data_IF_398192632790
#
_entry.id   IF_398192632790
#
_cell.length_a   1.000
_cell.length_b   1.000
_cell.length_c   1.000
_cell.angle_alpha   90.00
_cell.angle_beta   90.00
_cell.angle_gamma   90.00
#
_symmetry.space_group_name_H-M   'P 1'
#
loop_
_entity.id
_entity.type
_entity.pdbx_description
1 polymer ?
#
# COMPACT_ATOMS: atom_id res chain seq x y z
N UNK A 1 11.59 38.54 -22.99
CA UNK A 1 12.66 37.19 -22.46
C UNK A 1 12.86 36.82 -21.52
N UNK A 2 12.14 36.66 -20.48
CA UNK A 2 12.11 36.74 -19.22
C UNK A 2 11.32 35.43 -18.43
N UNK A 3 10.89 34.09 -18.75
CA UNK A 3 10.05 33.40 -18.78
C UNK A 3 11.02 31.83 -18.70
N UNK A 4 12.72 32.03 -18.94
CA UNK A 4 12.78 30.83 -18.89
C UNK A 4 14.18 30.49 -17.73
N UNK A 5 13.85 31.55 -16.72
CA UNK A 5 14.60 31.32 -15.44
C UNK A 5 13.88 30.79 -14.05
N UNK A 6 12.46 30.58 -13.99
CA UNK A 6 11.99 30.23 -12.88
C UNK A 6 11.63 28.44 -13.17
N UNK A 7 12.19 27.99 -14.44
CA UNK A 7 11.43 26.46 -14.43
C UNK A 7 12.80 25.55 -14.37
N UNK A 8 14.14 25.94 -13.82
CA UNK A 8 15.21 25.60 -13.21
C UNK A 8 15.14 25.35 -11.61
N UNK A 9 14.15 25.57 -10.74
CA UNK A 9 14.75 25.66 -9.48
C UNK A 9 13.38 24.49 -8.86
N UNK A 10 12.86 23.76 -9.92
CA UNK A 10 12.05 22.00 -9.36
C UNK A 10 13.33 21.22 -9.68
N UNK A 11 14.09 20.77 -10.13
CA UNK A 11 15.69 20.00 -10.60
C UNK A 11 16.79 20.08 -9.32
N UNK A 12 16.34 20.08 -8.10
CA UNK A 12 17.25 19.69 -7.10
C UNK A 12 16.39 18.81 -5.92
N UNK A 13 15.88 17.66 -6.95
CA UNK A 13 15.93 16.46 -6.07
C UNK A 13 16.99 16.37 -5.09
N UNK A 14 16.61 16.99 -3.45
CA UNK A 14 17.71 16.92 -2.55
C UNK A 14 17.46 15.44 -2.03
N UNK A 15 18.61 15.32 -1.79
CA UNK A 15 19.53 13.63 -1.17
C UNK A 15 17.78 13.55 0.01
N UNK A 16 17.19 11.97 -0.55
CA UNK A 16 16.58 11.01 0.28
C UNK A 16 16.93 11.53 1.61
N UNK A 17 17.76 11.58 2.55
CA UNK A 17 17.98 12.21 3.56
C UNK A 17 17.68 12.80 4.70
N UNK A 18 17.43 13.85 4.15
CA UNK A 18 16.41 14.96 5.56
C UNK A 18 14.87 14.84 5.83
N UNK A 19 14.20 13.50 4.57
CA UNK A 19 12.57 12.94 5.37
C UNK A 19 12.77 12.73 6.90
N UNK A 20 13.00 12.38 7.18
CA UNK A 20 13.04 11.83 8.93
C UNK A 20 12.23 12.85 9.55
N UNK A 21 11.05 11.98 10.59
CA UNK A 21 10.91 12.18 11.22
C UNK A 21 11.14 13.02 12.43
N UNK A 22 10.56 13.80 13.30
CA UNK A 22 11.14 14.46 14.63
C UNK A 22 11.32 13.42 15.42
N UNK A 23 12.03 13.31 16.63
CA UNK A 23 11.71 12.17 17.81
C UNK A 23 9.85 13.14 18.58
N UNK A 24 9.91 14.30 18.70
CA UNK A 24 8.85 15.22 19.28
C UNK A 24 7.51 14.97 18.35
N UNK A 25 7.79 14.59 16.83
CA UNK A 25 6.50 13.91 16.14
C UNK A 25 6.10 12.32 16.67
N UNK A 26 6.76 11.72 16.98
CA UNK A 26 6.45 10.32 17.06
C UNK A 26 5.69 10.29 18.40
N UNK A 27 4.51 9.89 18.56
CA UNK A 27 3.39 9.54 19.97
C UNK A 27 2.57 8.57 19.40
N UNK A 28 2.13 8.16 20.84
CA UNK A 28 1.45 6.90 20.94
C UNK A 28 -0.15 6.79 20.59
N UNK A 29 -0.28 5.75 19.77
CA UNK A 29 -1.49 5.70 19.06
C UNK A 29 -1.55 6.01 17.73
N UNK A 30 -0.50 6.88 17.26
CA UNK A 30 0.26 7.27 15.66
C UNK A 30 0.24 6.25 15.16
N UNK A 31 0.32 6.30 13.81
CA UNK A 31 0.45 5.53 12.48
C UNK A 31 1.86 6.18 11.50
N UNK A 32 2.84 5.20 11.39
CA UNK A 32 4.45 6.42 10.74
C UNK A 32 4.60 5.37 9.44
N UNK A 33 4.58 5.63 8.58
CA UNK A 33 5.44 4.78 6.91
C UNK A 33 6.79 5.20 6.94
N UNK A 34 7.62 4.19 6.52
CA UNK A 34 9.03 4.39 5.72
C UNK A 34 8.88 4.92 4.71
N UNK A 35 8.19 5.49 4.02
CA UNK A 35 7.55 5.52 3.15
C UNK A 35 7.99 4.72 1.53
N UNK A 36 8.28 3.36 1.76
CA UNK A 36 8.23 2.23 0.97
C UNK A 36 6.93 1.28 1.44
N UNK A 37 7.42 0.24 2.39
CA UNK A 37 6.47 -0.65 2.37
C UNK A 37 6.34 -0.85 4.11
N UNK A 38 7.25 -0.21 4.68
CA UNK A 38 6.91 -0.81 6.21
C UNK A 38 5.86 0.59 6.86
N UNK A 39 4.86 0.11 7.53
CA UNK A 39 3.72 0.96 7.97
C UNK A 39 3.70 0.30 9.87
N UNK A 40 4.12 1.32 10.77
CA UNK A 40 3.91 0.73 11.54
C UNK A 40 3.29 2.04 13.17
N UNK A 41 2.59 1.03 13.83
CA UNK A 41 1.87 1.87 14.94
C UNK A 41 2.46 1.97 16.43
N UNK A 42 2.50 3.24 16.69
CA UNK A 42 2.87 3.26 18.09
C UNK A 42 1.98 3.08 19.38
N UNK A 43 2.21 1.66 20.15
CA UNK A 43 1.31 1.02 20.70
C UNK A 43 1.45 1.98 22.35
N UNK A 44 2.41 2.19 23.24
CA UNK A 44 2.83 2.88 24.23
C UNK A 44 4.56 2.97 23.91
N UNK A 45 4.47 4.11 25.38
CA UNK A 45 5.96 4.73 25.68
C UNK A 45 6.47 4.53 26.71
N UNK A 46 7.89 4.81 26.97
CA UNK A 46 8.24 4.77 28.32
C UNK A 46 9.39 3.60 28.29
N UNK A 47 10.08 3.69 29.76
CA UNK A 47 11.20 3.50 30.13
C UNK A 47 11.34 1.95 30.02
N UNK A 48 10.08 1.16 30.34
CA UNK A 48 10.32 -0.42 29.76
C UNK A 48 10.00 -0.84 28.78
N UNK A 49 10.13 0.33 27.79
CA UNK A 49 10.09 -0.64 26.79
C UNK A 49 11.27 -0.60 25.94
N UNK A 50 12.42 -0.37 27.03
CA UNK A 50 13.81 -1.18 26.00
C UNK A 50 13.90 -1.89 25.61
N UNK A 51 14.27 -2.29 24.32
CA UNK A 51 15.03 -3.22 23.51
C UNK A 51 16.01 -4.15 23.91
N UNK A 52 17.14 -4.05 24.96
CA UNK A 52 17.36 -4.79 25.90
C UNK A 52 18.05 -4.04 27.14
N UNK A 53 18.52 -4.88 28.07
CA UNK A 53 18.89 -4.04 29.06
C UNK A 53 19.97 -2.77 29.44
N UNK A 54 20.65 -3.25 28.50
CA UNK A 54 22.03 -2.01 27.85
C UNK A 54 21.76 -0.82 27.16
N UNK A 55 20.54 -0.68 27.48
CA UNK A 55 19.79 0.36 26.69
C UNK A 55 19.71 1.42 27.53
N UNK A 56 20.81 2.30 27.28
CA UNK A 56 20.46 3.79 28.52
C UNK A 56 19.38 5.03 28.54
N UNK A 57 18.97 5.09 27.06
CA UNK A 57 17.87 5.80 26.85
C UNK A 57 16.56 5.44 27.46
N UNK A 58 15.66 6.38 27.98
CA UNK A 58 14.55 5.76 28.91
C UNK A 58 13.65 6.23 28.18
N UNK A 59 13.56 7.04 26.97
CA UNK A 59 12.29 7.52 25.93
C UNK A 59 12.29 6.11 24.58
N UNK A 60 11.81 5.14 25.57
CA UNK A 60 11.36 4.05 24.77
C UNK A 60 10.23 3.38 24.45
N UNK A 61 9.86 3.23 22.97
CA UNK A 61 8.21 2.63 22.42
C UNK A 61 8.23 1.35 22.42
N UNK A 62 7.13 1.00 22.59
CA UNK A 62 6.37 -0.48 21.94
C UNK A 62 5.55 0.24 20.35
N UNK A 63 5.86 -0.24 19.54
CA UNK A 63 5.00 -0.59 18.22
C UNK A 63 5.04 -1.83 18.08
N UNK A 64 3.31 -1.82 16.74
CA UNK A 64 3.40 -2.98 15.91
C UNK A 64 3.96 -2.43 14.49
N UNK A 65 4.43 -3.81 13.61
CA UNK A 65 4.19 -3.37 12.43
C UNK A 65 2.76 -3.77 11.79
N UNK A 66 2.35 -3.65 10.89
CA UNK A 66 0.78 -2.68 10.29
C UNK A 66 1.27 -3.75 8.32
N UNK A 67 2.20 -3.02 8.37
CA UNK A 67 3.03 -3.86 6.91
C UNK A 67 4.17 -3.84 6.97
N UNK A 68 5.13 -4.89 6.47
CA UNK A 68 6.77 -5.08 6.34
C UNK A 68 6.94 -5.78 5.11
N UNK A 69 8.25 -5.88 4.73
CA UNK A 69 8.24 -6.42 3.62
C UNK A 69 8.57 -8.35 3.97
N UNK A 70 8.94 -8.47 5.21
CA UNK A 70 8.67 -9.85 5.56
C UNK A 70 7.02 -9.97 6.22
N UNK A 71 6.23 -10.92 5.65
CA UNK A 71 5.05 -11.36 6.41
C UNK A 71 5.29 -11.78 7.76
N UNK A 72 6.37 -12.02 7.99
CA UNK A 72 6.33 -12.79 9.40
C UNK A 72 6.60 -11.39 10.05
N UNK A 73 6.93 -10.62 10.41
CA UNK A 73 6.84 -9.36 10.87
C UNK A 73 5.42 -8.80 11.15
N UNK A 74 4.59 -8.96 10.40
CA UNK A 74 2.94 -8.35 10.40
C UNK A 74 2.29 -8.92 11.69
N UNK A 75 1.62 -7.60 12.10
CA UNK A 75 1.13 -8.44 13.35
C UNK A 75 2.19 -8.34 14.42
N UNK A 76 3.49 -8.46 14.45
CA UNK A 76 4.32 -8.32 15.22
C UNK A 76 4.77 -6.79 16.02
N UNK A 77 5.10 -6.98 17.81
CA UNK A 77 5.00 -6.19 18.12
C UNK A 77 6.78 -5.79 18.80
N UNK A 78 7.09 -4.76 19.06
CA UNK A 78 8.46 -4.72 19.11
C UNK A 78 8.78 -3.44 20.08
N UNK A 79 10.01 -3.86 20.12
CA UNK A 79 10.69 -2.06 21.37
C UNK A 79 11.78 -1.35 20.26
N UNK A 80 11.59 -0.04 20.70
CA UNK A 80 12.88 0.83 19.87
C UNK A 80 12.71 1.81 21.25
N UNK A 81 13.99 2.67 20.74
CA UNK A 81 14.48 3.97 21.15
C UNK A 81 13.54 4.84 20.29
N UNK A 82 12.75 6.07 21.05
CA UNK A 82 11.95 6.69 20.31
C UNK A 82 12.76 7.44 19.01
N UNK A 83 13.98 7.33 19.46
CA UNK A 83 15.33 8.17 18.40
C UNK A 83 15.29 7.20 17.44
N UNK A 84 15.38 5.70 17.52
CA UNK A 84 15.23 5.08 15.85
C UNK A 84 14.07 4.74 15.17
N UNK A 85 13.17 4.66 15.85
CA UNK A 85 11.83 5.17 15.43
C UNK A 85 11.63 5.86 14.47
N UNK A 86 11.99 7.36 15.17
CA UNK A 86 12.21 9.07 14.26
C UNK A 86 12.98 8.40 13.35
N UNK A 87 14.39 8.05 13.15
CA UNK A 87 15.13 7.99 12.02
C UNK A 87 14.52 6.76 10.89
N UNK A 88 14.00 6.45 11.40
CA UNK A 88 13.20 5.00 10.82
C UNK A 88 11.94 5.96 9.85
N UNK A 89 10.93 6.42 10.60
CA UNK A 89 9.83 7.03 9.97
C UNK A 89 9.68 8.13 9.03
N UNK A 90 9.16 8.08 7.69
CA UNK A 90 9.38 9.05 6.94
C UNK A 90 7.98 10.29 7.10
N UNK A 91 6.97 10.02 7.32
CA UNK A 91 5.53 10.24 7.31
C UNK A 91 4.86 9.74 8.47
N UNK A 92 3.93 10.48 8.96
CA UNK A 92 2.77 9.82 9.96
C UNK A 92 1.34 9.86 8.57
N UNK A 93 0.67 8.80 8.99
CA UNK A 93 -0.13 8.42 8.50
C UNK A 93 -1.75 8.47 9.54
N UNK A 94 -2.82 9.30 9.11
CA UNK A 94 -3.81 9.72 9.60
C UNK A 94 -4.56 8.06 10.01
N UNK A 95 -5.33 8.19 11.11
CA UNK A 95 -5.84 7.01 11.62
C UNK A 95 -7.05 6.45 10.59
N UNK A 96 -7.85 7.30 10.20
CA UNK A 96 -8.86 7.27 8.86
C UNK A 96 -8.09 6.97 7.79
N UNK A 97 -6.72 7.11 7.31
CA UNK A 97 -6.52 6.41 6.24
C UNK A 97 -5.58 5.58 6.06
N UNK A 98 -5.23 5.26 7.58
CA UNK A 98 -4.36 3.71 7.57
C UNK A 98 -4.73 2.59 6.86
N UNK A 99 -6.14 2.22 6.40
CA UNK A 99 -6.77 1.28 5.71
C UNK A 99 -6.71 1.68 4.21
N UNK A 100 -6.94 2.62 3.65
CA UNK A 100 -6.44 2.93 2.28
C UNK A 100 -4.82 2.84 1.79
N UNK A 101 -3.85 3.31 2.64
CA UNK A 101 -3.00 3.19 2.81
C UNK A 101 -2.21 1.75 2.63
N UNK A 102 -2.85 0.80 3.63
CA UNK A 102 -2.45 -0.56 3.57
C UNK A 102 -2.99 -1.44 2.02
N UNK A 103 -4.14 -0.54 1.45
CA UNK A 103 -5.00 -1.20 0.21
C UNK A 103 -3.52 -0.70 -0.23
N UNK A 104 -3.14 0.28 -1.14
CA UNK A 104 -2.07 0.65 -1.80
C UNK A 104 -1.04 -0.01 -2.02
N UNK A 105 -0.27 -0.10 -1.00
CA UNK A 105 1.05 -1.24 -0.12
C UNK A 105 0.52 -2.36 -0.85
N UNK A 106 -0.37 -2.98 -0.89
CA UNK A 106 -0.76 -4.45 -1.39
C UNK A 106 -0.93 -4.38 -2.78
N UNK A 107 -1.07 -3.28 -3.27
CA UNK A 107 -2.03 -3.33 -4.67
C UNK A 107 -0.31 -3.11 -5.28
N UNK A 108 0.23 -2.03 -4.93
CA UNK A 108 1.80 -2.00 -5.62
C UNK A 108 2.65 -3.62 -5.91
N UNK A 109 2.46 -4.65 -4.67
CA UNK A 109 2.87 -5.59 -4.73
C UNK A 109 2.58 -6.55 -5.10
N UNK A 110 1.17 -6.50 -5.44
CA UNK A 110 0.31 -7.35 -6.51
C UNK A 110 0.63 -6.92 -7.78
N UNK A 111 0.70 -5.99 -8.28
CA UNK A 111 0.60 -5.43 -9.17
C UNK A 111 2.04 -5.96 -10.39
N UNK A 112 3.28 -5.73 -9.15
CA UNK A 112 4.60 -6.27 -9.72
C UNK A 112 3.97 -7.99 -9.93
N UNK A 113 2.83 -8.79 -9.38
CA UNK A 113 3.14 -10.07 -9.48
C UNK A 113 1.78 -10.54 -10.60
N UNK A 114 1.71 -9.94 -11.01
CA UNK A 114 0.62 -10.53 -11.99
C UNK A 114 1.54 -10.56 -13.32
N UNK A 115 0.65 -12.11 -13.58
CA UNK A 115 1.05 -12.58 -15.37
C UNK A 115 0.49 -11.64 -16.22
N UNK A 116 1.51 -11.87 -17.29
CA UNK A 116 0.74 -10.56 -18.59
C UNK A 116 -0.68 -10.93 -19.34
N UNK A 117 -1.44 -11.86 -18.89
CA UNK A 117 -2.67 -12.48 -19.04
C UNK A 117 -3.70 -11.43 -18.16
N UNK A 118 -3.49 -11.52 -16.62
CA UNK A 118 -3.70 -10.44 -15.89
C UNK A 118 -3.64 -8.89 -15.87
N UNK A 119 -2.61 -8.71 -16.22
CA UNK A 119 -2.31 -7.24 -16.55
C UNK A 119 -2.91 -6.59 -18.16
N UNK A 120 -3.07 -7.60 -18.90
CA UNK A 120 -4.38 -7.29 -19.86
C UNK A 120 -5.42 -7.11 -19.92
N UNK A 121 -6.09 -8.51 -18.57
CA UNK A 121 -7.58 -8.11 -18.29
C UNK A 121 -7.83 -7.09 -17.17
N UNK A 122 -6.46 -7.06 -16.28
CA UNK A 122 -6.82 -5.41 -15.65
C UNK A 122 -7.09 -4.29 -16.12
N UNK A 123 -5.80 -4.00 -17.48
CA UNK A 123 -5.89 -2.85 -18.26
C UNK A 123 -7.05 -2.71 -19.23
N UNK A 124 -8.24 -3.39 -19.05
CA UNK A 124 -9.26 -3.20 -20.06
C UNK A 124 -10.49 -2.55 -19.32
N UNK A 125 -10.19 -2.44 -17.83
CA UNK A 125 -11.27 -1.62 -17.16
C UNK A 125 -10.66 -0.25 -16.78
N UNK A 126 -11.53 0.76 -16.23
CA UNK A 126 -11.01 2.26 -16.10
C UNK A 126 -11.21 2.47 -14.73
N UNK A 127 -10.65 3.23 -14.65
CA UNK A 127 -9.99 3.62 -13.25
C UNK A 127 -10.69 4.49 -12.53
N UNK A 128 -12.11 4.80 -12.79
CA UNK A 128 -13.13 5.45 -12.08
C UNK A 128 -14.06 4.54 -11.54
N UNK A 129 -13.94 2.88 -11.71
CA UNK A 129 -14.77 1.71 -11.10
C UNK A 129 -15.17 2.05 -10.12
N UNK A 130 -16.33 2.00 -8.86
CA UNK A 130 -16.50 1.59 -7.88
C UNK A 130 -16.55 0.18 -7.18
N UNK A 131 -16.43 -0.22 -5.98
CA UNK A 131 -17.04 -1.30 -5.05
C UNK A 131 -18.16 -2.10 -5.63
N UNK A 132 -19.13 -0.65 -5.89
CA UNK A 132 -20.93 -1.15 -5.76
C UNK A 132 -20.84 -1.52 -7.88
N UNK A 133 -19.88 -1.55 -8.46
CA UNK A 133 -20.50 -1.17 -9.81
C UNK A 133 -20.12 -2.39 -10.30
N UNK A 134 -20.43 -3.39 -11.30
CA UNK A 134 -20.72 -4.48 -12.08
C UNK A 134 -20.10 -4.10 -13.57
N UNK A 135 -19.01 -4.72 -13.98
CA UNK A 135 -18.81 -5.26 -15.35
C UNK A 135 -18.93 -5.99 -16.28
N UNK A 136 -19.55 -6.42 -17.61
CA UNK A 136 -19.64 -7.03 -17.99
C UNK A 136 -18.28 -7.55 -18.73
N UNK A 137 -17.97 -8.96 -19.08
CA UNK A 137 -16.36 -9.34 -19.29
C UNK A 137 -16.74 -10.39 -20.25
N UNK A 138 -16.09 -10.48 -21.66
CA UNK A 138 -16.15 -11.42 -22.63
C UNK A 138 -15.76 -13.03 -22.04
N UNK A 139 -16.72 -14.15 -22.42
CA UNK A 139 -16.73 -15.29 -21.88
C UNK A 139 -14.95 -15.91 -21.84
N UNK A 140 -14.30 -15.44 -22.95
CA UNK A 140 -12.80 -15.64 -23.04
C UNK A 140 -11.73 -14.99 -22.08
N UNK A 141 -12.46 -14.11 -21.53
CA UNK A 141 -11.74 -13.35 -20.05
C UNK A 141 -12.19 -14.13 -18.48
N UNK A 142 -13.11 -15.56 -18.92
CA UNK A 142 -13.67 -15.80 -17.45
C UNK A 142 -12.43 -16.64 -16.99
N UNK A 143 -11.52 -17.42 -17.51
CA UNK A 143 -10.70 -18.07 -16.79
C UNK A 143 -9.60 -17.19 -16.39
N UNK A 144 -9.33 -15.89 -17.05
CA UNK A 144 -8.24 -14.59 -16.14
C UNK A 144 -8.97 -13.94 -15.11
N UNK A 145 -10.44 -14.34 -14.93
CA UNK A 145 -11.10 -13.17 -14.07
C UNK A 145 -11.23 -14.41 -12.85
N UNK A 146 -11.50 -15.80 -12.55
CA UNK A 146 -11.49 -16.69 -12.20
C UNK A 146 -9.32 -16.11 -11.55
N UNK A 147 -8.77 -16.64 -12.35
CA UNK A 147 -7.36 -16.32 -11.46
C UNK A 147 -7.25 -14.86 -10.92
N UNK A 148 -7.88 -14.09 -11.38
CA UNK A 148 -7.93 -12.73 -10.31
C UNK A 148 -8.35 -12.27 -8.85
N UNK A 149 -9.90 -13.27 -9.23
CA UNK A 149 -10.65 -13.72 -8.01
C UNK A 149 -9.92 -14.54 -6.96
N UNK A 150 -9.07 -15.29 -7.10
CA UNK A 150 -8.25 -16.01 -6.83
C UNK A 150 -6.79 -15.59 -5.85
N UNK A 151 -6.64 -13.99 -6.25
CA UNK A 151 -5.70 -13.00 -6.27
C UNK A 151 -6.27 -11.80 -5.44
N UNK A 152 -7.46 -11.67 -5.24
CA UNK A 152 -8.58 -10.79 -4.59
C UNK A 152 -9.27 -10.17 -4.86
N UNK A 153 -8.44 -9.48 -6.35
CA UNK A 153 -8.90 -8.49 -7.28
C UNK A 153 -10.20 -8.03 -7.21
N UNK A 154 -10.62 -9.96 -7.75
CA UNK A 154 -12.29 -9.84 -8.36
C UNK A 154 -13.33 -10.11 -7.07
N UNK A 155 -14.29 -9.23 -6.64
CA UNK A 155 -14.98 -9.83 -5.34
C UNK A 155 -16.27 -10.55 -5.70
N UNK A 156 -17.07 -10.35 -7.06
CA UNK A 156 -17.82 -11.51 -7.80
C UNK A 156 -17.75 -11.87 -8.82
N UNK A 157 -17.63 -13.04 -9.59
CA UNK A 157 -18.78 -13.68 -10.36
C UNK A 157 -18.83 -14.78 -10.70
N UNK A 158 -19.48 -15.38 -12.16
CA UNK A 158 -19.76 -16.71 -11.93
C UNK A 158 -19.02 -17.74 -11.80
N UNK A 159 -18.91 -18.68 -10.97
CA UNK A 159 -17.97 -20.21 -10.59
C UNK A 159 -17.75 -20.39 -11.84
N UNK A 160 -19.03 -20.80 -12.67
CA UNK A 160 -19.03 -21.50 -14.47
C UNK A 160 -20.07 -20.28 -15.09
N UNK A 161 -19.52 -20.59 -16.54
CA UNK A 161 -20.69 -20.32 -17.80
C UNK A 161 -21.10 -21.55 -18.24
N UNK A 162 -22.32 -21.34 -18.36
CA UNK A 162 -22.98 -22.60 -19.33
C UNK A 162 -22.32 -22.32 -20.50
N UNK A 163 -23.37 -23.29 -21.72
CA UNK A 163 -22.39 -23.12 -23.12
C UNK A 163 -23.11 -21.98 -23.34
N UNK A 164 -24.25 -21.46 -22.92
CA UNK A 164 -24.87 -20.41 -24.27
C UNK A 164 -24.42 -18.79 -23.75
N UNK A 165 -23.49 -19.41 -22.97
CA UNK A 165 -22.82 -17.75 -22.00
C UNK A 165 -22.47 -17.20 -22.94
N UNK A 166 -22.57 -15.87 -23.48
CA UNK A 166 -20.96 -15.33 -24.63
C UNK A 166 -20.52 -14.12 -23.38
N UNK A 167 -20.97 -13.86 -22.28
CA UNK A 167 -20.82 -12.71 -21.41
C UNK A 167 -20.89 -13.18 -20.19
N UNK A 168 -20.36 -12.28 -19.33
CA UNK A 168 -20.58 -12.36 -17.45
C UNK A 168 -19.88 -11.26 -16.67
N UNK A 169 -20.42 -10.84 -15.66
CA UNK A 169 -19.98 -10.08 -14.67
C UNK A 169 -19.46 -10.05 -13.73
N UNK A 170 -18.21 -8.98 -13.45
CA UNK A 170 -17.49 -8.86 -12.41
C UNK A 170 -17.94 -7.36 -11.80
N UNK A 171 -17.46 -7.85 -10.08
CA UNK A 171 -17.54 -6.82 -9.44
C UNK A 171 -16.11 -7.15 -8.89
N UNK A 172 -15.43 -5.79 -8.74
CA UNK A 172 -14.04 -5.85 -7.90
C UNK A 172 -13.92 -5.25 -6.54
N UNK A 173 -12.84 -5.85 -5.48
CA UNK A 173 -12.72 -5.39 -4.17
C UNK A 173 -12.33 -4.13 -4.02
N UNK A 174 -12.19 -3.24 -3.19
CA UNK A 174 -11.05 -2.31 -2.81
C UNK A 174 -9.70 -2.36 -3.28
N UNK A 175 -9.58 -3.78 -2.77
CA UNK A 175 -7.76 -4.03 -3.60
C UNK A 175 -7.68 -4.25 -5.28
N UNK A 176 -8.57 -4.67 -5.90
CA UNK A 176 -8.63 -5.12 -7.22
C UNK A 176 -8.84 -3.32 -7.64
N UNK A 177 -9.63 -2.49 -7.55
CA UNK A 177 -9.64 -0.98 -8.01
C UNK A 177 -8.50 -0.56 -7.76
N UNK A 178 -7.42 -0.69 -6.73
CA UNK A 178 -6.59 0.09 -6.08
C UNK A 178 -5.15 -0.82 -7.39
N UNK A 179 -5.53 -2.09 -7.45
CA UNK A 179 -4.71 -2.51 -8.63
C UNK A 179 -4.69 -1.85 -9.78
N UNK A 180 -6.05 -1.71 -10.31
CA UNK A 180 -6.63 -1.42 -11.58
C UNK A 180 -5.33 0.47 -11.70
N UNK A 181 -5.96 0.87 -10.75
CA UNK A 181 -5.47 2.20 -10.76
C UNK A 181 -3.53 1.83 -10.60
N UNK A 182 -3.00 1.51 -9.93
CA UNK A 182 -1.84 1.33 -9.98
C UNK A 182 -0.98 0.74 -11.54
N UNK A 183 -1.62 0.05 -12.11
CA UNK A 183 -1.44 -0.62 -13.26
C UNK A 183 -1.14 0.35 -14.57
N UNK A 184 -2.82 1.00 -14.51
CA UNK A 184 -2.72 2.41 -15.29
C UNK A 184 -1.96 3.51 -15.02
N UNK A 185 -1.59 3.95 -13.57
CA UNK A 185 -1.01 4.57 -13.17
C UNK A 185 0.42 4.49 -13.94
N UNK A 186 0.75 3.04 -14.19
CA UNK A 186 2.41 2.80 -14.40
C UNK A 186 2.76 2.81 -15.85
N UNK A 187 1.76 2.69 -16.73
CA UNK A 187 1.72 2.59 -18.08
C UNK A 187 1.44 3.75 -18.70
N UNK A 188 1.09 5.19 -18.05
CA UNK A 188 1.45 6.61 -19.02
C UNK A 188 2.94 6.70 -18.61
N UNK A 189 3.62 6.40 -18.17
CA UNK A 189 5.22 6.53 -17.86
C UNK A 189 5.94 5.84 -19.27
#
# INVERSE_FOLDING_TARGET
MTLFHEQSRLQHIHSNKDLQMKKAEIGKGRFYSDGKVGLREVLDEGPQYKLYAGVEDEDCLRFRCLNAKSSTDIGQESNSTRTSFAAWAKLEIPADQVHTHLIGLRADKLAGKLTEPQLWFVRSFDNDLTETESVECDREEHRVALSCMKKGIVAEMPDRLDSDDRCFDVKFTALGLAVIANVLSSSNQ
#
